data_IF_255018398309
#
_entry.id   IF_255018398309
#
_cell.length_a   1.000
_cell.length_b   1.000
_cell.length_c   1.000
_cell.angle_alpha   90.00
_cell.angle_beta   90.00
_cell.angle_gamma   90.00
#
_symmetry.space_group_name_H-M   'P 1'
#
loop_
_entity.id
_entity.type
_entity.pdbx_description
1 polymer ?
#
# COMPACT_ATOMS: atom_id res chain seq x y z
N UNK A 1 -3.85 19.91 -9.04
CA UNK A 1 -4.60 18.78 -9.05
C UNK A 1 -3.93 17.56 -8.58
N UNK A 2 -3.70 16.58 -7.52
CA UNK A 2 -2.81 15.33 -7.81
C UNK A 2 -4.04 14.27 -8.54
N UNK A 3 -3.84 14.02 -9.68
CA UNK A 3 -4.30 12.75 -10.36
C UNK A 3 -4.28 11.79 -9.56
N UNK A 4 -5.51 11.17 -8.38
CA UNK A 4 -5.56 9.86 -7.50
C UNK A 4 -4.92 8.60 -8.75
N UNK A 5 -4.73 8.08 -8.10
CA UNK A 5 -4.72 6.03 -8.53
C UNK A 5 -4.48 5.42 -7.55
N UNK A 6 -5.01 3.74 -8.03
CA UNK A 6 -5.32 2.90 -7.17
C UNK A 6 -3.61 2.09 -6.48
N UNK A 7 -3.61 1.87 -5.78
CA UNK A 7 -2.37 0.63 -4.80
C UNK A 7 -2.97 -0.12 -3.91
N UNK A 8 -2.50 -1.56 -4.18
CA UNK A 8 -2.48 -2.71 -3.47
C UNK A 8 -1.35 -2.59 -2.19
N UNK A 9 -1.66 -2.64 -1.04
CA UNK A 9 -0.03 -2.74 0.23
C UNK A 9 -0.67 -3.98 0.75
N UNK A 10 0.39 -5.09 0.47
CA UNK A 10 0.36 -6.34 1.51
C UNK A 10 1.30 -5.95 2.71
N UNK A 11 0.68 -6.17 3.83
CA UNK A 11 1.20 -6.33 5.05
C UNK A 11 2.69 -8.20 5.79
N UNK A 12 3.56 -7.73 5.91
CA UNK A 12 3.91 -8.62 6.80
C UNK A 12 3.39 -9.82 6.97
N UNK A 13 3.58 -10.97 7.18
CA UNK A 13 3.19 -12.46 7.66
C UNK A 13 2.83 -12.45 8.81
N UNK A 14 3.25 -11.49 9.84
CA UNK A 14 3.12 -11.33 11.23
C UNK A 14 2.10 -10.38 11.88
N UNK A 15 0.95 -9.72 10.55
CA UNK A 15 0.33 -8.84 10.85
C UNK A 15 -0.90 -9.60 11.12
N UNK A 16 -1.89 -9.40 11.54
CA UNK A 16 -3.32 -9.86 11.75
C UNK A 16 -4.71 -9.11 11.42
N UNK A 17 -5.48 -9.43 10.67
CA UNK A 17 -6.36 -8.78 10.14
C UNK A 17 -6.96 -7.24 11.29
N UNK A 18 -7.33 -7.66 11.92
CA UNK A 18 -7.30 -6.71 13.08
C UNK A 18 -6.46 -5.41 13.01
N UNK A 19 -5.18 -5.61 13.05
CA UNK A 19 -4.21 -4.73 13.03
C UNK A 19 -4.53 -4.09 11.45
N UNK A 20 -4.55 -5.12 10.80
CA UNK A 20 -4.07 -4.05 9.34
C UNK A 20 -5.63 -3.54 9.01
N UNK A 21 -7.10 -3.55 9.77
CA UNK A 21 -8.04 -2.48 9.81
C UNK A 21 -8.42 -1.36 10.52
N UNK A 22 -7.16 -1.69 11.76
CA UNK A 22 -7.06 -0.44 12.22
C UNK A 22 -5.80 0.37 11.88
N UNK A 23 -4.90 0.13 10.79
CA UNK A 23 -3.99 1.24 10.06
C UNK A 23 -4.70 1.47 8.92
N UNK A 24 -5.44 0.84 8.51
CA UNK A 24 -6.71 1.70 7.38
C UNK A 24 -7.48 2.06 7.72
N UNK A 25 -8.00 1.91 9.03
CA UNK A 25 -8.55 3.27 9.85
C UNK A 25 -7.86 4.73 9.96
N UNK A 26 -7.05 4.48 10.64
CA UNK A 26 -5.80 5.53 11.23
C UNK A 26 -5.68 6.44 9.68
N UNK A 27 -4.97 5.46 8.92
CA UNK A 27 -4.53 5.66 7.66
C UNK A 27 -6.06 7.00 6.75
N UNK A 28 -7.27 6.47 7.01
CA UNK A 28 -8.10 7.14 6.29
C UNK A 28 -8.62 8.42 7.39
N UNK A 29 -8.19 8.56 8.79
CA UNK A 29 -8.39 9.58 9.36
C UNK A 29 -7.04 10.79 9.20
N UNK A 30 -6.09 10.26 9.22
CA UNK A 30 -4.66 10.91 8.99
C UNK A 30 -4.44 11.65 7.49
N UNK A 31 -4.42 10.83 6.75
CA UNK A 31 -4.58 11.10 5.21
C UNK A 31 -5.79 11.47 4.46
N UNK A 32 -6.56 11.38 4.46
CA UNK A 32 -8.45 11.36 4.22
C UNK A 32 -8.38 10.70 2.70
N UNK A 33 -7.77 9.59 2.66
CA UNK A 33 -7.46 8.46 1.46
C UNK A 33 -8.94 7.45 1.10
N UNK A 34 -9.51 6.90 0.67
CA UNK A 34 -10.46 6.22 0.66
C UNK A 34 -9.68 4.38 0.83
N UNK A 35 -10.14 3.75 1.69
CA UNK A 35 -9.42 2.00 1.55
C UNK A 35 -10.54 1.44 1.05
N UNK A 36 -10.17 0.83 0.40
CA UNK A 36 -10.61 -0.28 0.02
C UNK A 36 -10.38 -1.60 0.56
N UNK A 37 -10.78 -2.48 1.60
CA UNK A 37 -9.87 -3.81 1.85
C UNK A 37 -10.18 -4.81 0.83
N UNK A 38 -9.12 -5.34 0.44
CA UNK A 38 -9.28 -5.90 -0.64
C UNK A 38 -8.45 -7.43 -0.02
N UNK A 39 -8.94 -8.61 0.30
CA UNK A 39 -8.32 -9.93 0.64
C UNK A 39 -7.99 -10.36 -0.67
N UNK A 40 -6.76 -10.11 -1.50
CA UNK A 40 -6.25 -9.96 -2.51
C UNK A 40 -5.68 -11.80 -2.11
N UNK A 41 -6.06 -12.44 -3.28
CA UNK A 41 -5.31 -13.84 -3.07
C UNK A 41 -3.85 -13.49 -3.92
N UNK A 42 -2.95 -13.43 -3.26
CA UNK A 42 -1.59 -13.15 -4.17
C UNK A 42 -1.44 -14.43 -4.88
N UNK A 43 -1.58 -14.28 -6.34
CA UNK A 43 -0.95 -15.11 -7.04
C UNK A 43 0.54 -15.19 -7.22
N UNK A 44 0.56 -16.01 -6.53
CA UNK A 44 2.27 -16.21 -6.54
C UNK A 44 2.54 -15.80 -5.05
N UNK A 45 2.39 -14.99 -4.05
CA UNK A 45 3.01 -15.04 -2.48
C UNK A 45 2.10 -15.79 -1.96
N UNK A 46 2.69 -16.81 -0.92
CA UNK A 46 2.05 -17.31 0.35
C UNK A 46 0.51 -17.41 0.65
N UNK A 47 0.01 -18.21 0.97
CA UNK A 47 -1.60 -18.52 1.17
C UNK A 47 -1.85 -17.35 2.66
N UNK A 48 -1.13 -16.43 2.82
CA UNK A 48 -1.05 -15.89 4.57
C UNK A 48 -0.77 -14.14 3.92
N UNK A 49 -0.40 -13.74 2.40
CA UNK A 49 -0.33 -12.09 2.12
C UNK A 49 -1.51 -11.83 2.45
N UNK A 50 -2.22 -11.00 3.53
CA UNK A 50 -3.32 -10.22 3.75
C UNK A 50 -2.88 -8.82 3.71
N UNK A 51 -4.03 -8.05 2.50
CA UNK A 51 -3.29 -6.71 2.05
C UNK A 51 -4.88 -5.95 2.04
N UNK A 52 -4.98 -4.74 1.25
CA UNK A 52 -5.73 -4.08 0.72
C UNK A 52 -5.39 -3.05 -0.04
N UNK A 53 -6.24 -2.58 -0.87
CA UNK A 53 -6.16 -1.65 -2.23
C UNK A 53 -6.57 0.53 -1.11
N UNK A 54 -5.97 0.84 -1.72
CA UNK A 54 -6.64 2.05 -1.60
C UNK A 54 -6.32 3.27 -2.69
N UNK A 55 -7.18 4.01 -2.87
CA UNK A 55 -6.91 5.49 -3.90
C UNK A 55 -6.30 6.37 -3.10
N UNK A 56 -5.31 6.71 -3.71
CA UNK A 56 -4.07 7.71 -3.02
C UNK A 56 -3.63 8.27 -4.18
N UNK A 57 -2.92 9.79 -4.20
CA UNK A 57 -2.58 10.46 -4.79
C UNK A 57 -0.73 10.78 -4.48
N UNK A 58 0.38 10.85 -4.89
CA UNK A 58 1.48 10.30 -4.91
C UNK A 58 2.33 11.75 -3.35
N UNK A 59 0.98 12.53 -3.19
CA UNK A 59 1.60 13.19 -1.85
C UNK A 59 1.21 12.38 -0.42
N UNK A 60 0.10 11.73 -0.30
CA UNK A 60 -0.79 10.51 0.33
C UNK A 60 -0.09 9.52 0.42
N UNK A 61 0.25 8.77 -0.70
CA UNK A 61 1.13 7.73 -0.69
C UNK A 61 2.51 8.12 -0.12
N UNK A 62 3.34 9.21 -0.03
CA UNK A 62 4.37 9.59 0.26
C UNK A 62 4.88 9.30 1.90
N UNK A 63 3.40 10.19 2.59
CA UNK A 63 3.01 10.25 4.01
C UNK A 63 2.56 8.81 4.29
N UNK A 64 1.88 7.99 4.03
CA UNK A 64 0.88 6.07 4.01
C UNK A 64 2.70 5.95 4.33
N UNK A 65 3.58 5.72 3.07
CA UNK A 65 4.74 4.90 2.94
C UNK A 65 5.82 5.25 4.04
N UNK A 66 6.03 6.37 4.15
CA UNK A 66 7.01 7.19 5.51
C UNK A 66 6.64 6.68 6.99
N UNK A 67 5.26 6.17 7.21
CA UNK A 67 4.93 6.12 8.61
C UNK A 67 4.85 4.59 8.47
N UNK A 68 4.36 4.04 7.27
CA UNK A 68 4.06 2.48 7.60
C UNK A 68 4.91 1.48 7.17
N UNK A 69 6.18 1.86 6.41
CA UNK A 69 6.94 1.07 5.43
C UNK A 69 7.68 -0.12 5.87
N UNK A 70 7.54 0.30 7.64
CA UNK A 70 8.39 -1.11 8.20
C UNK A 70 7.30 -2.18 8.43
N UNK A 71 5.97 -2.09 8.36
CA UNK A 71 5.13 -3.06 8.38
C UNK A 71 4.33 -3.46 7.00
N UNK A 72 5.24 -3.00 5.88
CA UNK A 72 4.38 -3.77 4.03
C UNK A 72 5.35 -4.44 4.14
N UNK A 73 5.21 -5.35 3.13
CA UNK A 73 5.79 -6.23 2.98
C UNK A 73 5.99 -6.25 1.54
N UNK A 74 5.03 -5.91 0.47
CA UNK A 74 4.92 -5.08 -0.58
C UNK A 74 3.70 -4.00 -0.67
N UNK A 75 4.05 -3.04 -2.33
CA UNK A 75 3.48 -2.55 -2.45
C UNK A 75 3.26 -2.36 -3.90
N UNK A 76 1.96 -2.24 -5.09
CA UNK A 76 1.83 -2.70 -6.48
C UNK A 76 0.56 -1.56 -7.00
N UNK A 77 1.33 -1.28 -8.18
CA UNK A 77 -0.07 0.16 -8.45
C UNK A 77 -0.57 -0.99 -9.34
N UNK A 78 -2.20 -0.18 -9.54
CA UNK A 78 -2.83 -0.94 -10.12
C UNK A 78 -3.53 0.25 -11.28
N UNK A 79 -2.94 0.14 -12.78
CA UNK A 79 -2.87 0.91 -13.89
C UNK A 79 -1.76 2.17 -13.51
N UNK A 80 -2.10 3.09 -14.32
CA UNK A 80 -1.31 3.89 -14.47
C UNK A 80 -1.02 4.85 -13.73
N UNK A 81 0.12 4.82 -12.93
CA UNK A 81 1.12 5.38 -11.80
C UNK A 81 1.68 6.58 -12.68
N UNK A 82 0.86 8.31 -11.61
CA UNK A 82 1.28 9.59 -12.27
C UNK A 82 3.34 9.42 -11.95
N UNK A 83 4.09 10.97 -12.71
CA UNK A 83 5.57 10.41 -12.59
C UNK A 83 6.05 10.65 -11.38
N UNK A 84 5.35 12.19 -10.65
CA UNK A 84 5.46 11.83 -9.09
C UNK A 84 5.27 10.84 -8.08
N UNK A 85 4.45 10.08 -8.33
CA UNK A 85 4.20 8.64 -7.81
C UNK A 85 5.25 7.40 -8.08
N UNK A 86 5.98 7.38 -9.56
CA UNK A 86 6.41 6.74 -9.98
C UNK A 86 7.60 6.84 -9.28
N UNK A 87 8.64 7.75 -9.08
CA UNK A 87 9.82 7.85 -8.43
C UNK A 87 9.71 7.44 -7.06
N UNK A 88 8.29 7.79 -6.30
CA UNK A 88 8.49 7.21 -4.76
C UNK A 88 8.13 5.76 -4.91
N UNK A 89 7.24 5.48 -5.97
CA UNK A 89 7.15 3.55 -6.10
C UNK A 89 8.67 2.83 -6.24
N UNK A 90 9.21 3.19 -7.37
CA UNK A 90 10.64 2.85 -7.72
C UNK A 90 11.78 3.13 -6.95
N UNK A 91 11.92 4.12 -5.96
CA UNK A 91 12.71 3.85 -4.84
C UNK A 91 12.69 3.14 -3.62
N UNK A 92 11.50 2.93 -3.49
CA UNK A 92 10.61 2.21 -2.17
C UNK A 92 10.51 0.56 -2.45
N UNK A 93 10.02 0.36 -3.67
CA UNK A 93 9.34 -1.01 -3.96
C UNK A 93 10.43 -1.75 -4.45
N UNK A 94 11.31 -1.41 -4.82
CA UNK A 94 12.37 -2.67 -5.64
C UNK A 94 13.78 -2.90 -4.17
N UNK A 95 13.31 -2.13 -2.91
CA UNK A 95 14.95 -2.92 -2.08
C UNK A 95 14.22 -4.11 -0.60
N UNK A 96 13.18 -4.34 -1.34
CA UNK A 96 12.26 -5.58 -0.30
C UNK A 96 12.02 -6.23 -0.75
N UNK A 97 11.97 -6.74 -2.71
CA UNK A 97 12.06 -7.83 -3.61
C UNK A 97 13.41 -8.12 -3.69
N UNK A 98 14.15 -8.99 -2.87
CA UNK A 98 15.16 -9.90 -3.09
C UNK A 98 14.84 -11.12 -3.66
N UNK A 99 15.76 -11.89 -4.30
CA UNK A 99 15.16 -13.27 -4.99
C UNK A 99 15.72 -14.29 -4.01
#
# INVERSE_FOLDING_TARGET
MSTKFEVRVFYKPLFDEDDIMQHIRDLEESIGATMKVAYLPSDGVADNDKGFSCEVNATQLESFFREYYQDLAKVTALGPVPEDAKELMEEIIPQYITP
#
